data_IF_618361874472
#
_entry.id   IF_618361874472
#
_cell.length_a   1.000
_cell.length_b   1.000
_cell.length_c   1.000
_cell.angle_alpha   90.00
_cell.angle_beta   90.00
_cell.angle_gamma   90.00
#
_symmetry.space_group_name_H-M   'P 1'
#
loop_
_entity.id
_entity.type
_entity.pdbx_description
1 polymer ?
#
# COMPACT_ATOMS: atom_id res chain seq x y z
N UNK A 1 -12.66 20.97 7.96
CA UNK A 1 -11.68 20.26 9.00
C UNK A 1 -10.60 19.59 8.37
N UNK A 2 -9.84 19.38 9.13
CA UNK A 2 -8.60 18.41 8.74
C UNK A 2 -8.37 16.72 9.57
N UNK A 3 -8.02 16.14 8.77
CA UNK A 3 -7.40 14.88 9.28
C UNK A 3 -6.26 14.35 8.53
N UNK A 4 -5.21 13.60 9.08
CA UNK A 4 -3.91 12.60 8.41
C UNK A 4 -4.67 11.39 8.52
N UNK A 5 -3.79 10.93 7.43
CA UNK A 5 -4.54 8.92 7.11
C UNK A 5 -3.30 8.37 6.78
N UNK A 6 -2.84 7.21 7.59
CA UNK A 6 -1.56 6.66 6.81
C UNK A 6 -1.96 5.66 6.10
N UNK A 7 -1.11 5.44 4.46
CA UNK A 7 -1.21 4.35 3.69
C UNK A 7 -0.58 3.67 3.26
N UNK A 8 0.06 2.25 3.99
CA UNK A 8 1.47 2.00 4.01
C UNK A 8 2.53 3.11 4.88
N UNK A 9 3.64 3.48 4.09
CA UNK A 9 4.27 5.08 4.38
C UNK A 9 4.12 6.17 4.30
N UNK A 10 3.15 6.32 2.91
CA UNK A 10 2.98 7.46 3.02
C UNK A 10 1.70 7.85 3.89
N UNK A 11 1.93 9.36 3.93
CA UNK A 11 0.58 10.01 5.29
C UNK A 11 0.27 11.22 4.37
N UNK A 12 -1.29 10.87 4.23
CA UNK A 12 -2.18 11.93 3.40
C UNK A 12 -2.47 12.59 4.33
N UNK A 13 -2.25 13.84 3.40
CA UNK A 13 -3.59 15.06 4.75
C UNK A 13 -4.88 15.17 3.50
N UNK A 14 -5.64 15.15 4.26
CA UNK A 14 -7.55 15.50 3.81
C UNK A 14 -8.00 17.09 4.47
N UNK A 15 -7.90 17.96 3.78
CA UNK A 15 -8.53 19.24 3.94
C UNK A 15 -10.23 19.78 3.80
N UNK A 16 -11.10 19.87 4.43
CA UNK A 16 -12.24 19.66 3.72
C UNK A 16 -12.31 21.23 3.79
N UNK A 17 -13.13 22.03 2.98
CA UNK A 17 -13.16 23.34 2.60
C UNK A 17 -14.68 23.53 2.43
N UNK A 18 -14.84 24.02 3.67
CA UNK A 18 -16.46 24.31 4.41
C UNK A 18 -16.97 25.02 3.09
N UNK A 19 -16.79 26.66 3.11
CA UNK A 19 -17.03 27.38 2.12
C UNK A 19 -17.26 26.82 0.31
N UNK A 20 -16.12 26.54 -0.32
CA UNK A 20 -16.15 26.22 -1.91
C UNK A 20 -16.97 25.01 -1.77
N UNK A 21 -16.94 24.27 -0.63
CA UNK A 21 -17.14 22.34 -0.59
C UNK A 21 -16.00 21.69 -1.15
N UNK A 22 -15.89 20.27 -0.98
CA UNK A 22 -14.29 19.53 -1.19
C UNK A 22 -13.55 19.10 -0.05
N UNK A 23 -12.96 18.41 -0.73
CA UNK A 23 -11.67 18.11 -0.34
C UNK A 23 -10.32 18.17 -0.52
N UNK A 24 -9.47 18.98 -0.37
CA UNK A 24 -8.52 18.62 -0.73
C UNK A 24 -7.27 17.47 0.06
N UNK A 25 -6.67 16.98 -1.35
CA UNK A 25 -5.78 15.70 -0.58
C UNK A 25 -4.26 15.54 -1.05
N UNK A 26 -3.30 16.31 0.06
CA UNK A 26 -1.84 16.14 -0.13
C UNK A 26 -1.20 14.72 0.30
N UNK A 27 -0.58 14.60 -0.75
CA UNK A 27 0.76 14.06 0.20
C UNK A 27 1.88 14.52 1.11
N UNK A 28 2.06 14.48 2.28
CA UNK A 28 2.49 14.81 3.60
C UNK A 28 3.48 13.92 4.47
N UNK A 29 4.02 13.06 3.29
CA UNK A 29 4.82 12.54 3.61
C UNK A 29 5.93 12.75 4.17
N UNK A 30 6.44 13.79 3.21
CA UNK A 30 7.65 14.52 3.11
C UNK A 30 7.16 16.06 3.59
N UNK A 31 7.04 16.57 4.97
CA UNK A 31 6.06 17.95 5.58
C UNK A 31 6.87 18.94 5.50
N UNK A 32 8.12 18.90 4.98
CA UNK A 32 8.69 19.92 4.82
C UNK A 32 8.82 20.65 3.15
N UNK A 33 8.50 19.12 2.06
CA UNK A 33 8.10 19.30 0.77
C UNK A 33 6.82 18.43 0.73
N UNK A 34 5.42 19.03 0.68
CA UNK A 34 4.15 18.47 1.25
C UNK A 34 3.67 18.32 -0.66
N UNK A 35 2.92 17.52 -1.37
CA UNK A 35 2.54 17.24 -2.27
C UNK A 35 0.95 17.14 -2.75
N UNK A 36 0.32 18.23 -3.61
CA UNK A 36 -0.82 18.26 -3.55
C UNK A 36 -0.98 16.78 -5.11
N UNK A 37 -2.09 16.33 -4.02
CA UNK A 37 -2.36 15.52 -5.00
C UNK A 37 -3.98 15.53 -5.97
N UNK A 38 -4.87 15.90 -5.28
CA UNK A 38 -6.23 16.44 -5.67
C UNK A 38 -7.14 17.22 -4.91
N UNK A 39 -8.16 17.36 -5.34
CA UNK A 39 -9.65 18.08 -5.14
C UNK A 39 -10.79 17.23 -5.52
N UNK A 40 -11.62 17.09 -4.64
CA UNK A 40 -12.99 16.48 -4.99
C UNK A 40 -13.85 17.14 -4.34
N UNK A 41 -15.05 17.39 -4.96
CA UNK A 41 -16.07 18.18 -5.23
C UNK A 41 -17.33 17.68 -5.46
N UNK A 42 -17.92 16.79 -5.07
CA UNK A 42 -19.26 16.23 -5.41
C UNK A 42 -20.65 17.43 -5.28
N UNK A 43 -20.43 18.72 -4.91
CA UNK A 43 -21.45 19.47 -5.00
C UNK A 43 -21.98 19.63 -6.27
N UNK A 44 -22.91 19.85 -7.01
CA UNK A 44 -23.65 20.58 -7.65
C UNK A 44 -24.18 21.67 -7.62
N UNK A 45 -23.39 22.71 -7.98
CA UNK A 45 -23.50 23.91 -7.96
C UNK A 45 -24.47 25.23 -8.75
N UNK A 46 -25.27 23.96 -10.20
CA UNK A 46 -26.78 23.95 -10.71
C UNK A 46 -27.78 23.50 -9.64
N UNK A 47 -27.80 22.55 -8.66
CA UNK A 47 -28.74 21.69 -7.82
C UNK A 47 -29.26 23.52 -6.59
N UNK A 48 -30.14 23.10 -6.24
CA UNK A 48 -31.03 24.07 -5.43
C UNK A 48 -30.74 23.12 -3.94
N UNK A 49 -29.72 23.72 -2.68
CA UNK A 49 -29.88 23.31 -1.59
C UNK A 49 -31.29 23.16 -0.30
N UNK A 50 -32.61 23.86 -1.15
CA UNK A 50 -33.70 24.02 -0.21
C UNK A 50 -34.25 22.43 -0.69
N UNK A 51 -33.77 22.03 -1.87
CA UNK A 51 -34.27 20.94 -2.54
C UNK A 51 -33.73 19.88 -2.29
N UNK A 52 -32.20 19.79 -1.56
CA UNK A 52 -31.36 18.76 -1.48
C UNK A 52 -30.72 18.01 -2.68
N UNK A 53 -30.90 19.38 -3.86
CA UNK A 53 -30.40 18.77 -5.10
C UNK A 53 -28.74 19.20 -5.38
N UNK A 54 -28.43 19.99 -4.61
CA UNK A 54 -27.12 20.38 -4.40
C UNK A 54 -25.47 19.64 -4.47
N UNK A 55 -26.24 18.43 -4.04
CA UNK A 55 -24.65 17.52 -3.36
C UNK A 55 -24.47 17.80 -2.33
N UNK A 56 -23.38 17.41 -1.51
CA UNK A 56 -22.32 17.73 -0.28
C UNK A 56 -21.95 19.32 -0.42
N UNK A 57 -22.45 19.07 0.87
CA UNK A 57 -21.99 21.00 1.01
C UNK A 57 -21.56 20.90 2.79
N UNK A 58 -20.19 21.63 2.71
CA UNK A 58 -19.49 22.13 3.82
C UNK A 58 -18.83 20.89 4.89
N UNK A 59 -18.29 20.69 4.00
CA UNK A 59 -17.56 19.83 5.00
C UNK A 59 -17.14 20.08 6.31
N UNK A 60 -16.93 19.35 7.68
CA UNK A 60 -17.01 19.78 8.52
C UNK A 60 -16.05 19.17 9.26
N UNK A 61 -16.88 17.67 9.21
CA UNK A 61 -15.91 16.54 10.14
C UNK A 61 -15.48 15.81 8.88
N UNK A 62 -14.26 15.17 9.79
CA UNK A 62 -13.28 14.15 8.70
C UNK A 62 -12.73 13.32 9.60
N UNK A 63 -12.98 11.95 9.33
CA UNK A 63 -12.41 10.67 9.73
C UNK A 63 -12.05 9.59 8.97
N UNK A 64 -10.42 9.61 8.80
CA UNK A 64 -10.11 8.26 7.98
C UNK A 64 -9.66 7.01 8.77
N UNK A 65 -10.48 6.41 8.07
CA UNK A 65 -10.87 4.73 8.39
C UNK A 65 -9.43 4.08 7.55
N UNK A 66 -8.33 3.65 8.69
CA UNK A 66 -7.46 2.45 7.34
C UNK A 66 -8.02 1.23 7.06
N UNK A 67 -7.38 0.57 6.33
CA UNK A 67 -7.87 -0.45 5.46
C UNK A 67 -7.94 -1.44 6.24
N UNK A 68 -7.19 -2.04 7.57
CA UNK A 68 -7.72 -2.81 8.45
C UNK A 68 -8.16 -2.99 8.94
N UNK A 69 -9.50 -1.33 9.47
CA UNK A 69 -10.12 -0.84 10.12
C UNK A 69 -11.56 -1.20 9.03
N UNK A 70 -11.55 -1.19 7.87
CA UNK A 70 -12.49 -0.83 7.03
C UNK A 70 -13.13 -2.29 6.55
N UNK A 71 -14.81 -2.07 6.02
CA UNK A 71 -15.51 -3.38 5.92
C UNK A 71 -15.03 -3.86 4.38
N UNK A 72 -14.65 -3.08 3.36
CA UNK A 72 -14.03 -4.01 2.09
C UNK A 72 -12.35 -3.82 2.31
N UNK A 73 -11.62 -3.54 3.32
CA UNK A 73 -9.89 -3.59 2.96
C UNK A 73 -9.42 -2.86 2.62
N UNK A 74 -10.48 -1.70 2.45
CA UNK A 74 -9.42 -0.50 1.92
C UNK A 74 -9.37 0.72 2.37
N UNK A 75 -8.53 1.87 2.84
CA UNK A 75 -8.54 2.72 3.39
C UNK A 75 -9.54 4.06 3.06
N UNK A 76 -10.38 4.40 3.57
CA UNK A 76 -11.55 4.97 3.51
C UNK A 76 -11.56 6.35 4.25
N UNK A 77 -12.11 7.06 3.67
CA UNK A 77 -12.70 8.84 4.18
C UNK A 77 -13.88 8.95 4.33
N UNK A 78 -14.30 8.74 5.62
CA UNK A 78 -15.70 9.32 6.20
C UNK A 78 -15.48 10.76 5.70
N UNK A 79 -17.25 11.47 5.67
CA UNK A 79 -17.25 13.47 5.92
C UNK A 79 -18.19 13.57 5.81
N UNK A 80 -18.41 14.18 6.95
CA UNK A 80 -19.71 14.88 7.31
C UNK A 80 -19.94 16.43 7.10
N UNK A 81 -20.65 16.58 5.89
CA UNK A 81 -21.13 18.00 5.42
C UNK A 81 -21.99 18.46 5.78
N UNK A 82 -22.15 19.90 6.85
CA UNK A 82 -23.00 20.25 7.53
C UNK A 82 -23.91 20.59 7.31
N UNK A 83 -24.42 21.50 6.01
CA UNK A 83 -25.43 22.39 5.42
C UNK A 83 -25.92 21.19 4.73
N UNK A 84 -25.36 20.43 4.02
CA UNK A 84 -26.25 19.21 3.07
C UNK A 84 -26.70 18.41 4.14
N UNK A 85 -26.55 17.65 5.16
CA UNK A 85 -26.90 17.26 6.04
C UNK A 85 -26.55 15.89 5.95
N UNK A 86 -25.70 15.31 5.17
CA UNK A 86 -25.53 14.43 4.34
C UNK A 86 -23.58 13.76 4.98
N UNK A 87 -24.06 12.21 4.98
CA UNK A 87 -21.86 11.96 5.37
C UNK A 87 -21.63 10.64 4.41
N UNK A 88 -20.54 10.92 3.42
CA UNK A 88 -20.09 10.50 2.24
C UNK A 88 -19.32 10.13 2.97
N UNK A 89 -18.89 8.82 2.24
CA UNK A 89 -17.51 8.22 2.58
C UNK A 89 -16.97 7.76 1.40
N UNK A 90 -15.65 8.10 1.15
CA UNK A 90 -14.62 7.94 0.05
C UNK A 90 -13.93 6.59 0.42
N UNK A 91 -13.85 5.95 -1.23
CA UNK A 91 -12.75 5.14 -1.08
C UNK A 91 -11.23 6.25 -1.66
N UNK A 92 -10.41 5.46 -0.40
CA UNK A 92 -8.84 5.98 -1.13
C UNK A 92 -8.24 5.30 -1.90
N UNK A 93 -8.12 5.60 -3.20
CA UNK A 93 -7.52 4.50 -4.19
C UNK A 93 -5.86 4.63 -4.06
N UNK A 94 -4.89 3.79 -3.97
CA UNK A 94 -3.64 3.49 -4.03
C UNK A 94 -3.11 2.75 -5.00
N UNK A 95 -1.96 3.32 -5.54
CA UNK A 95 -1.37 2.22 -6.46
C UNK A 95 -0.42 0.94 -5.64
N UNK A 96 -0.90 0.12 -5.64
CA UNK A 96 -0.50 -1.35 -5.66
C UNK A 96 0.18 -1.47 -4.19
N UNK A 97 0.14 -2.15 -3.76
CA UNK A 97 0.36 -2.34 -1.96
C UNK A 97 0.48 -3.92 -1.65
N UNK A 98 1.91 -4.38 -1.70
CA UNK A 98 2.54 -5.62 -1.07
C UNK A 98 2.81 -5.35 0.38
N UNK A 99 1.82 -6.39 1.35
CA UNK A 99 2.12 -5.93 2.86
C UNK A 99 2.68 -7.55 3.40
N UNK A 100 3.95 -7.45 4.39
CA UNK A 100 4.38 -8.29 4.59
C UNK A 100 4.24 -8.05 6.26
N UNK A 101 4.29 -9.03 7.22
CA UNK A 101 3.82 -9.20 8.48
C UNK A 101 5.15 -9.31 8.87
N UNK A 102 6.48 -9.59 8.46
CA UNK A 102 7.99 -9.58 8.46
C UNK A 102 8.67 -9.20 7.63
N UNK A 103 9.91 -9.23 7.07
CA UNK A 103 10.80 -9.14 6.01
C UNK A 103 9.79 -9.44 4.56
N UNK A 104 10.54 -8.74 3.38
CA UNK A 104 10.40 -9.29 2.31
C UNK A 104 12.15 -8.85 1.69
N UNK A 105 12.13 -10.17 1.21
CA UNK A 105 13.52 -10.48 0.35
C UNK A 105 13.40 -10.79 -1.28
N UNK A 106 13.68 -9.72 -2.00
CA UNK A 106 13.63 -10.08 -3.68
C UNK A 106 15.07 -10.69 -3.48
N UNK A 107 15.39 -12.02 -4.32
CA UNK A 107 16.12 -12.85 -4.81
C UNK A 107 16.81 -12.19 -5.93
N UNK A 108 17.96 -12.46 -6.55
CA UNK A 108 18.74 -11.87 -7.32
C UNK A 108 18.34 -11.77 -8.77
N UNK A 109 18.24 -10.76 -9.60
CA UNK A 109 17.69 -10.43 -10.65
C UNK A 109 16.30 -10.06 -10.83
N UNK A 110 15.55 -10.31 -9.32
CA UNK A 110 14.61 -10.09 -9.64
C UNK A 110 13.92 -8.41 -9.83
N UNK A 111 12.57 -8.46 -9.81
CA UNK A 111 11.93 -7.03 -10.49
C UNK A 111 10.60 -6.98 -10.11
N UNK A 112 10.21 -5.66 -9.30
CA UNK A 112 8.65 -5.25 -8.88
C UNK A 112 8.03 -4.28 -9.10
N UNK A 113 6.80 -4.89 -9.35
CA UNK A 113 6.18 -3.33 -9.92
C UNK A 113 4.79 -3.02 -9.24
N UNK A 114 4.81 -1.81 -8.02
CA UNK A 114 3.74 -1.22 -6.82
C UNK A 114 4.64 -0.97 -6.00
N UNK A 115 4.08 -0.01 -5.17
CA UNK A 115 4.96 -0.18 -3.52
C UNK A 115 4.15 -0.89 -2.74
N UNK A 116 5.63 -1.10 -1.54
CA UNK A 116 6.22 -2.18 -0.64
C UNK A 116 6.01 -1.52 0.29
N UNK A 117 5.66 -2.77 1.77
CA UNK A 117 5.87 -2.53 3.19
C UNK A 117 6.13 -3.59 4.02
N UNK A 118 7.10 -3.66 4.46
CA UNK A 118 7.63 -4.77 5.50
C UNK A 118 7.11 -4.24 6.76
N UNK A 119 6.94 -4.77 7.64
CA UNK A 119 6.95 -4.42 9.01
C UNK A 119 7.96 -4.48 9.97
N UNK A 120 9.47 -4.85 9.15
CA UNK A 120 10.61 -5.56 9.31
C UNK A 120 11.27 -5.05 8.24
N UNK A 121 12.29 -5.75 7.66
CA UNK A 121 13.53 -5.25 7.03
C UNK A 121 12.61 -5.65 4.97
N UNK A 122 12.67 -4.38 4.29
CA UNK A 122 13.17 -4.75 2.94
C UNK A 122 14.19 -5.13 1.88
N UNK A 123 14.80 -6.41 1.91
CA UNK A 123 15.89 -7.06 0.83
C UNK A 123 16.29 -6.79 -0.16
N UNK A 124 16.55 -6.30 -1.38
CA UNK A 124 16.64 -6.29 -2.79
C UNK A 124 17.90 -6.52 -2.84
N UNK A 125 17.96 -8.15 -3.12
CA UNK A 125 19.75 -8.74 -3.86
C UNK A 125 20.06 -8.14 -4.92
N UNK A 126 21.15 -8.29 -5.34
CA UNK A 126 22.15 -8.28 -6.61
C UNK A 126 21.31 -8.78 -7.99
N UNK A 127 21.08 -7.85 -8.60
CA UNK A 127 20.77 -8.24 -10.39
C UNK A 127 20.35 -6.79 -10.59
N UNK A 128 20.60 -7.07 -12.51
CA UNK A 128 19.68 -5.73 -13.19
C UNK A 128 18.50 -5.70 -12.89
N UNK A 129 18.02 -5.22 -11.61
CA UNK A 129 16.58 -5.65 -11.07
C UNK A 129 16.10 -4.65 -10.46
N UNK A 130 15.20 -3.77 -11.03
CA UNK A 130 14.28 -2.51 -11.07
C UNK A 130 13.09 -2.88 -10.25
N UNK A 131 12.67 -1.86 -9.36
CA UNK A 131 11.11 -1.75 -9.08
C UNK A 131 10.72 -0.03 -9.22
N UNK A 132 9.45 -0.47 -10.10
CA UNK A 132 8.36 0.55 -10.01
C UNK A 132 7.42 0.67 -9.30
N UNK A 133 7.74 1.73 -8.16
CA UNK A 133 6.60 1.82 -6.83
C UNK A 133 7.72 2.24 -5.89
N UNK A 134 6.78 2.75 -4.27
CA UNK A 134 7.92 2.96 -3.08
C UNK A 134 7.62 1.55 -2.25
N UNK A 135 9.32 1.97 -1.89
CA UNK A 135 9.50 0.91 -0.63
C UNK A 135 9.32 1.45 0.64
N UNK A 136 9.16 0.57 1.51
CA UNK A 136 8.94 0.80 2.89
C UNK A 136 8.82 -0.11 4.39
N UNK A 137 10.23 0.00 4.53
CA UNK A 137 10.43 -1.24 5.90
C UNK A 137 10.32 -0.47 7.55
N UNK A 138 10.00 -1.30 8.51
CA UNK A 138 9.59 -0.79 9.62
C UNK A 138 10.79 -0.64 10.51
N UNK A 139 12.09 -1.73 9.75
CA UNK A 139 13.34 -1.77 10.09
C UNK A 139 14.20 -1.09 9.10
N UNK A 140 14.63 -2.03 8.99
CA UNK A 140 15.95 -1.66 7.42
C UNK A 140 15.84 -1.69 6.31
N UNK A 141 16.05 -1.02 5.32
CA UNK A 141 16.09 -1.38 3.61
C UNK A 141 17.25 -1.89 3.05
N UNK A 142 17.48 -2.83 2.40
CA UNK A 142 18.77 -3.20 1.82
C UNK A 142 19.10 -3.59 0.50
N UNK A 143 19.18 -2.37 -0.61
CA UNK A 143 19.65 -2.39 -1.87
C UNK A 143 21.01 -3.11 -2.37
N UNK A 144 21.06 -4.10 -2.59
CA UNK A 144 22.27 -4.24 -3.58
C UNK A 144 22.44 -3.72 -4.30
N UNK A 145 23.81 -3.85 -5.15
CA UNK A 145 24.76 -3.03 -6.47
C UNK A 145 23.42 -4.13 -7.63
N UNK A 146 23.71 -3.07 -8.42
CA UNK A 146 23.40 -3.30 -9.93
C UNK A 146 21.64 -2.82 -10.17
N UNK A 147 20.97 -2.74 -8.70
CA UNK A 147 19.38 -2.12 -8.80
C UNK A 147 19.51 -0.72 -9.07
N UNK A 148 18.21 -1.28 -9.54
CA UNK A 148 17.08 0.89 -10.15
C UNK A 148 16.24 0.60 -10.34
N UNK A 149 15.89 1.51 -8.61
CA UNK A 149 14.44 1.84 -7.78
C UNK A 149 13.79 2.83 -8.80
N UNK A 150 12.78 2.96 -9.22
CA UNK A 150 12.14 4.13 -9.84
C UNK A 150 10.81 4.30 -8.54
N UNK A 151 11.05 5.15 -7.50
CA UNK A 151 9.99 5.37 -6.39
C UNK A 151 10.85 5.88 -5.31
N UNK A 152 9.76 6.17 -4.05
CA UNK A 152 10.46 6.47 -2.81
C UNK A 152 10.92 5.50 -2.30
N UNK A 153 11.93 5.60 -0.96
CA UNK A 153 12.54 4.74 0.14
C UNK A 153 11.83 4.91 1.03
N UNK A 154 11.23 4.22 2.27
CA UNK A 154 11.44 4.93 3.76
C UNK A 154 11.78 3.29 4.50
N UNK A 155 13.25 3.58 4.99
CA UNK A 155 13.52 2.96 6.58
C UNK A 155 12.91 3.41 7.89
N UNK A 156 12.59 1.98 8.44
CA UNK A 156 12.45 3.03 10.19
C UNK A 156 13.61 2.72 10.69
N UNK A 157 14.99 2.37 10.31
CA UNK A 157 16.17 2.28 11.13
C UNK A 157 16.73 3.05 10.23
N UNK A 158 17.67 1.61 9.36
CA UNK A 158 19.09 2.50 8.42
C UNK A 158 18.70 1.92 7.11
N UNK A 159 19.45 2.29 6.53
CA UNK A 159 19.21 2.20 4.55
C UNK A 159 20.55 2.13 4.04
N UNK A 160 21.23 1.01 3.44
CA UNK A 160 21.73 0.16 2.87
C UNK A 160 21.66 0.77 1.12
N UNK A 161 21.57 1.34 0.34
CA UNK A 161 22.03 1.40 -0.94
C UNK A 161 23.04 1.32 -1.43
N UNK A 162 23.10 0.36 -2.32
CA UNK A 162 24.45 0.33 -3.10
C UNK A 162 24.04 0.01 -4.85
N UNK A 163 22.76 0.80 -5.03
CA UNK A 163 22.12 0.57 -6.04
C UNK A 163 21.87 1.98 -6.88
N UNK A 164 21.01 2.28 -7.52
CA UNK A 164 20.28 3.64 -7.71
C UNK A 164 19.00 3.63 -7.67
N UNK A 165 18.30 4.87 -6.95
CA UNK A 165 16.64 5.16 -6.57
C UNK A 165 16.88 6.51 -7.36
N UNK A 166 15.43 6.31 -8.27
CA UNK A 166 15.12 7.89 -8.96
C UNK A 166 13.98 8.22 -8.25
N UNK A 167 14.10 8.53 -6.54
CA UNK A 167 13.22 8.95 -5.65
C UNK A 167 13.81 9.66 -4.75
N UNK A 168 13.14 9.78 -3.19
CA UNK A 168 13.41 10.07 -2.17
C UNK A 168 13.50 9.01 -1.37
N UNK A 169 14.93 9.11 -0.61
CA UNK A 169 15.41 8.14 0.63
C UNK A 169 15.26 8.57 1.57
N UNK A 170 14.45 7.97 2.82
CA UNK A 170 14.13 8.24 4.23
C UNK A 170 15.17 7.23 5.08
N UNK A 171 15.54 8.13 6.11
CA UNK A 171 16.58 6.75 7.17
C UNK A 171 15.79 7.46 8.55
N UNK A 172 15.43 6.67 9.59
CA UNK A 172 15.01 6.48 10.66
C UNK A 172 13.41 7.54 11.16
N UNK A 173 12.86 7.52 9.58
CA UNK A 173 11.57 7.95 9.63
C UNK A 173 11.11 7.47 10.20
N UNK A 174 9.75 7.94 11.46
CA UNK A 174 8.97 7.37 12.06
C UNK A 174 7.66 6.94 11.56
N UNK A 175 7.79 5.52 10.94
CA UNK A 175 7.13 4.80 10.95
C UNK A 175 6.06 4.84 12.00
N UNK A 176 5.24 5.30 12.51
CA UNK A 176 4.48 5.37 13.68
C UNK A 176 3.53 4.01 13.33
N UNK A 177 4.00 3.29 13.97
CA UNK A 177 3.05 2.00 13.77
C UNK A 177 2.07 2.20 14.26
N UNK A 178 1.13 2.13 12.88
CA UNK A 178 -0.36 1.97 13.13
C UNK A 178 -0.60 0.82 13.59
N UNK A 179 -0.98 1.22 14.98
CA UNK A 179 -1.56 0.01 16.02
C UNK A 179 -2.62 -0.49 15.02
N UNK A 180 -2.49 -1.52 14.36
CA UNK A 180 -3.28 -2.50 13.53
C UNK A 180 -4.25 -2.51 14.46
N UNK A 181 -5.61 -2.39 14.52
CA UNK A 181 -6.31 -3.45 15.25
C UNK A 181 -5.88 -4.58 15.36
N UNK A 182 -5.53 -4.97 15.95
CA UNK A 182 -4.84 -6.58 16.54
C UNK A 182 -5.51 -7.60 15.60
N UNK A 183 -4.77 -7.75 14.36
CA UNK A 183 -5.15 -8.62 13.25
C UNK A 183 -6.14 -9.93 14.10
N UNK A 184 -6.94 -10.13 13.58
CA UNK A 184 -7.55 -10.84 13.91
C UNK A 184 -6.52 -12.30 13.85
N UNK A 185 -6.02 -12.80 14.75
CA UNK A 185 -4.72 -14.25 14.37
C UNK A 185 -5.56 -14.70 13.29
N UNK A 186 -4.42 -14.36 12.33
CA UNK A 186 -4.64 -14.99 10.83
C UNK A 186 -3.68 -16.45 10.95
N UNK A 187 -4.03 -17.33 10.59
CA UNK A 187 -3.48 -18.64 10.70
C UNK A 187 -3.32 -19.00 9.05
N UNK A 188 -1.77 -19.37 8.85
CA UNK A 188 -1.31 -19.88 7.63
C UNK A 188 -1.93 -21.54 7.40
N UNK A 189 -2.52 -21.72 6.08
CA UNK A 189 -2.78 -22.72 5.99
C UNK A 189 -1.57 -23.94 6.19
N UNK A 190 -1.63 -25.83 6.13
CA UNK A 190 -0.94 -25.91 6.22
C UNK A 190 -0.16 -27.00 4.97
N UNK A 191 -1.00 -26.33 3.85
CA UNK A 191 -0.50 -26.73 2.54
C UNK A 191 0.30 -26.27 1.64
N UNK A 192 1.78 -26.76 1.98
CA UNK A 192 3.05 -26.39 0.76
C UNK A 192 2.39 -26.28 -0.32
N UNK A 193 2.78 -24.72 -1.40
CA UNK A 193 2.96 -24.69 -2.74
C UNK A 193 3.91 -24.58 -3.41
N UNK A 194 4.50 -25.66 -4.13
CA UNK A 194 5.51 -25.44 -4.89
C UNK A 194 5.32 -24.76 -6.43
N UNK A 195 5.81 -23.71 -6.83
CA UNK A 195 5.84 -23.46 -8.55
C UNK A 195 6.84 -24.20 -9.00
N UNK A 196 6.55 -24.75 -9.98
CA UNK A 196 7.48 -25.68 -10.97
C UNK A 196 8.58 -24.28 -11.52
N UNK A 197 10.04 -24.97 -11.61
CA UNK A 197 11.13 -24.62 -12.01
C UNK A 197 10.75 -24.49 -13.62
N UNK A 198 11.16 -22.71 -14.20
CA UNK A 198 10.74 -22.43 -15.27
C UNK A 198 9.22 -22.45 -15.69
N UNK A 199 8.14 -23.22 -14.62
CA UNK A 199 6.84 -23.23 -15.16
C UNK A 199 6.49 -22.10 -14.09
N UNK A 200 4.95 -21.28 -14.38
CA UNK A 200 4.14 -20.83 -13.68
C UNK A 200 2.84 -21.16 -13.05
N UNK A 201 2.03 -20.63 -12.07
CA UNK A 201 1.23 -21.02 -11.24
C UNK A 201 0.42 -19.85 -11.05
N UNK A 202 -0.57 -19.88 -10.88
CA UNK A 202 -2.10 -18.69 -10.49
C UNK A 202 -2.33 -19.47 -8.95
N UNK A 203 -1.93 -18.79 -7.67
CA UNK A 203 -2.15 -19.17 -7.05
C UNK A 203 -3.79 -18.27 -6.59
N UNK A 204 -5.07 -18.99 -6.13
CA UNK A 204 -6.16 -18.28 -5.73
C UNK A 204 -5.97 -17.75 -4.69
N UNK A 205 -7.01 -16.69 -3.73
CA UNK A 205 -7.15 -15.90 -2.63
C UNK A 205 -6.99 -17.29 -1.67
N UNK A 206 -6.04 -17.31 -0.47
CA UNK A 206 -6.63 -18.53 0.14
C UNK A 206 -5.45 -18.54 1.46
N UNK A 207 -5.73 -20.15 2.10
CA UNK A 207 -4.48 -20.19 3.22
C UNK A 207 -3.55 -21.23 2.65
N UNK A 208 -2.33 -20.67 2.95
CA UNK A 208 -1.15 -21.67 2.42
C UNK A 208 0.03 -22.01 3.96
N UNK A 209 0.39 -22.85 3.80
CA UNK A 209 2.25 -23.77 4.46
C UNK A 209 3.07 -22.31 3.15
N UNK A 210 4.04 -23.40 3.50
CA UNK A 210 5.23 -22.62 2.48
C UNK A 210 4.78 -22.71 1.17
N UNK A 211 5.45 -21.55 0.35
CA UNK A 211 5.03 -20.82 -0.97
C UNK A 211 5.88 -20.82 -1.64
N UNK A 212 7.07 -22.04 -2.15
CA UNK A 212 8.40 -22.23 -2.92
C UNK A 212 8.10 -21.58 -4.50
N UNK A 213 8.62 -20.75 -5.15
CA UNK A 213 8.92 -20.35 -6.40
C UNK A 213 10.51 -20.74 -6.82
N UNK A 214 10.24 -22.11 -7.24
CA UNK A 214 11.38 -22.61 -8.01
C UNK A 214 12.02 -22.05 -8.94
N UNK A 215 13.52 -22.27 -9.14
CA UNK A 215 14.16 -21.28 -10.41
C UNK A 215 13.63 -20.85 -11.63
N UNK A 216 13.39 -20.07 -12.14
CA UNK A 216 13.15 -19.23 -13.09
C UNK A 216 10.88 -19.72 -13.09
N UNK A 217 10.75 -19.90 -12.17
CA UNK A 217 9.60 -20.06 -12.04
C UNK A 217 8.51 -18.64 -11.84
N UNK A 218 7.43 -18.58 -12.07
CA UNK A 218 6.08 -17.51 -11.78
C UNK A 218 5.01 -17.53 -11.50
N UNK A 219 5.18 -17.13 -10.46
CA UNK A 219 3.54 -17.12 -9.34
C UNK A 219 2.68 -16.07 -9.63
N UNK A 220 1.34 -16.17 -10.02
CA UNK A 220 0.76 -14.92 -9.94
C UNK A 220 -0.20 -14.89 -9.27
N UNK A 221 -0.39 -13.99 -8.59
CA UNK A 221 -1.10 -13.79 -7.46
C UNK A 221 -2.47 -12.92 -7.94
N UNK A 222 -4.20 -13.14 -7.88
CA UNK A 222 -4.93 -12.13 -8.13
C UNK A 222 -5.84 -11.50 -6.91
N UNK A 223 -6.25 -10.10 -7.16
CA UNK A 223 -6.86 -9.45 -6.23
C UNK A 223 -7.71 -10.93 -5.11
N UNK A 224 -7.27 -10.60 -3.76
CA UNK A 224 -8.17 -11.20 -3.07
C UNK A 224 -6.70 -11.03 -1.70
N UNK A 225 -7.27 -12.04 -0.25
CA UNK A 225 -6.27 -11.86 0.87
C UNK A 225 -5.68 -13.71 0.76
N UNK A 226 -4.24 -13.49 0.91
CA UNK A 226 -3.31 -14.49 1.18
C UNK A 226 -2.98 -14.89 2.49
N UNK A 227 -3.08 -16.26 2.95
CA UNK A 227 -2.28 -16.24 4.40
C UNK A 227 -1.59 -17.27 4.30
N UNK A 228 -0.11 -16.73 4.38
CA UNK A 228 1.13 -17.58 3.64
C UNK A 228 2.08 -17.88 5.37
N UNK A 229 2.40 -19.10 4.85
CA UNK A 229 3.48 -19.44 6.23
C UNK A 229 4.96 -18.93 6.29
N UNK A 230 5.07 -18.92 4.56
CA UNK A 230 6.48 -18.39 4.11
C UNK A 230 6.60 -18.36 2.30
N UNK A 231 6.44 -17.44 1.96
CA UNK A 231 6.85 -17.24 0.60
C UNK A 231 8.58 -16.56 0.24
N UNK A 232 8.90 -17.77 -0.46
CA UNK A 232 10.23 -17.61 -0.79
C UNK A 232 10.41 -18.21 -2.42
N UNK A 233 11.20 -17.42 -3.19
CA UNK A 233 11.35 -17.21 -4.58
C UNK A 233 13.17 -18.14 -4.79
N UNK A 234 13.49 -18.47 -5.24
CA UNK A 234 14.55 -19.43 -5.88
C UNK A 234 15.22 -18.18 -6.97
N UNK A 235 16.12 -18.50 -7.53
CA UNK A 235 17.19 -17.42 -8.73
C UNK A 235 16.06 -17.22 -10.19
N UNK A 236 16.21 -16.63 -10.44
CA UNK A 236 15.41 -15.47 -11.62
C UNK A 236 13.70 -16.28 -11.34
N UNK A 237 13.06 -16.71 -10.48
CA UNK A 237 11.70 -16.52 -10.16
C UNK A 237 10.90 -14.80 -9.77
N UNK A 238 9.32 -15.22 -10.50
CA UNK A 238 8.84 -13.87 -10.55
C UNK A 238 7.75 -14.29 -9.93
N UNK A 239 6.99 -13.34 -8.72
CA UNK A 239 5.84 -13.47 -8.34
C UNK A 239 5.05 -11.90 -8.90
N UNK A 240 4.47 -12.51 -9.45
CA UNK A 240 3.43 -11.15 -10.55
C UNK A 240 1.90 -10.75 -9.36
N UNK A 241 1.61 -10.10 -9.63
CA UNK A 241 0.28 -9.15 -8.79
C UNK A 241 -0.63 -8.47 -9.61
N UNK A 242 -1.59 -9.30 -9.78
CA UNK A 242 -2.64 -8.95 -10.76
C UNK A 242 -3.83 -8.40 -9.90
N UNK A 243 -3.76 -6.50 -9.59
CA UNK A 243 -4.81 -5.85 -8.93
C UNK A 243 -5.95 -5.72 -10.17
N UNK A 244 -6.05 -5.70 -11.08
CA UNK A 244 -7.37 -5.42 -12.15
C UNK A 244 -8.10 -5.27 -11.69
N UNK A 245 -9.05 -6.43 -10.52
CA UNK A 245 -10.00 -6.34 -10.11
C UNK A 245 -10.29 -6.08 -8.71
N UNK A 246 -8.97 -5.35 -7.71
CA UNK A 246 -8.93 -5.42 -6.34
C UNK A 246 -7.95 -5.53 -5.50
N UNK A 247 -7.31 -5.18 -4.48
CA UNK A 247 -6.57 -5.00 -4.17
C UNK A 247 -5.72 -6.67 -3.73
N UNK A 248 -4.57 -6.81 -3.69
CA UNK A 248 -3.79 -8.30 -3.38
C UNK A 248 -3.52 -7.80 -2.02
N UNK A 249 -3.63 -8.76 -1.34
CA UNK A 249 -2.77 -8.61 0.59
C UNK A 249 -2.53 -10.05 0.32
N UNK A 250 -1.00 -10.09 1.09
CA UNK A 250 -0.32 -10.92 1.70
C UNK A 250 0.22 -11.33 2.80
N UNK A 251 -0.82 -12.16 3.86
CA UNK A 251 -0.03 -11.75 5.18
C UNK A 251 0.74 -13.50 5.11
N UNK A 252 2.19 -12.81 5.87
CA UNK A 252 3.08 -13.98 6.25
C UNK A 252 2.84 -13.86 7.68
N UNK A 253 3.22 -15.39 8.05
CA UNK A 253 3.13 -14.95 9.53
C UNK A 253 4.76 -15.56 10.00
#
# INVERSE_FOLDING_TARGET
GVVLGQIGCRTYLFLGLERIGGIMVWDMTHPDAPVYLSYINTRDFSGDPAASTAGDMSPEGLAFIPAAESPNGKPLLAVAFEVSGSTTVFEVEVDHFLVSGKDIDFGRESTFHGSMFAMDDIDINRGPGGGHGNLCAGDDVDIARDNALYGDVMAGDDMHNHGTVYGSVMEGGSVVPVALPLLAPFSAGSNDVEVPKNGSMTLTPGTYGKVEVERGGSLYLSSGSYYVEELDGDKNSHIEIDVTNGPVTVYIT
#
